data_IF_002907823082
#
_entry.id   IF_002907823082
#
_cell.length_a   1.000
_cell.length_b   1.000
_cell.length_c   1.000
_cell.angle_alpha   90.00
_cell.angle_beta   90.00
_cell.angle_gamma   90.00
#
_symmetry.space_group_name_H-M   'P 1'
#
loop_
_entity.id
_entity.type
_entity.pdbx_description
1 polymer ?
#
# COMPACT_ATOMS: atom_id res chain seq x y z
N UNK A 1 -15.53 -26.45 14.05
CA UNK A 1 -15.33 -25.18 13.44
C UNK A 1 -15.58 -23.80 14.17
N UNK A 2 -15.45 -22.95 15.03
CA UNK A 2 -16.15 -22.07 15.29
C UNK A 2 -16.38 -21.12 14.70
N UNK A 3 -18.29 -21.26 15.09
CA UNK A 3 -18.70 -19.52 13.97
C UNK A 3 -18.53 -18.76 15.31
N UNK A 4 -17.38 -17.82 14.84
CA UNK A 4 -17.48 -16.57 15.49
C UNK A 4 -18.31 -15.27 15.39
N UNK A 5 -19.33 -15.08 16.29
CA UNK A 5 -20.08 -14.17 16.31
C UNK A 5 -20.27 -13.08 14.98
N UNK A 6 -20.91 -13.12 14.61
CA UNK A 6 -21.68 -11.60 13.37
C UNK A 6 -21.93 -10.75 14.77
N UNK A 7 -20.08 -9.38 14.83
CA UNK A 7 -20.23 -8.29 15.57
C UNK A 7 -21.10 -7.55 14.90
N UNK A 8 -22.26 -6.62 15.49
CA UNK A 8 -23.15 -6.36 15.38
C UNK A 8 -22.75 -5.17 15.45
N UNK A 9 -21.89 -4.31 14.67
CA UNK A 9 -21.37 -3.09 14.10
C UNK A 9 -20.66 -2.72 12.86
N UNK A 10 -20.62 -1.93 12.19
CA UNK A 10 -21.16 -1.67 10.77
C UNK A 10 -20.15 -2.64 10.20
N UNK A 11 -20.59 -3.11 8.85
CA UNK A 11 -19.97 -3.93 8.58
C UNK A 11 -18.80 -3.72 7.40
N UNK A 12 -17.61 -3.92 8.34
CA UNK A 12 -16.26 -3.14 7.63
C UNK A 12 -16.28 -3.59 6.47
N UNK A 13 -16.48 -4.91 5.97
CA UNK A 13 -16.42 -5.40 4.85
C UNK A 13 -17.35 -4.86 3.64
N UNK A 14 -18.34 -4.06 4.06
CA UNK A 14 -19.62 -4.00 3.39
C UNK A 14 -19.19 -2.12 2.77
N UNK A 15 -18.75 -2.05 3.14
CA UNK A 15 -17.99 -0.67 3.36
C UNK A 15 -17.04 -0.31 2.47
N UNK A 16 -16.10 -1.11 2.45
CA UNK A 16 -15.03 -1.43 1.62
C UNK A 16 -15.45 -2.18 0.01
N UNK A 17 -16.30 -2.43 0.23
CA UNK A 17 -17.02 -2.96 -1.56
C UNK A 17 -17.41 -1.64 -2.09
N UNK A 18 -18.53 -0.61 -0.98
CA UNK A 18 -19.28 0.13 -1.63
C UNK A 18 -18.00 1.26 -2.09
N UNK A 19 -16.89 1.36 -1.17
CA UNK A 19 -15.84 2.25 -1.39
C UNK A 19 -15.19 2.31 -3.00
N UNK A 20 -14.82 0.80 -2.42
CA UNK A 20 -14.43 0.43 -4.63
C UNK A 20 -15.15 0.71 -5.20
N UNK A 21 -16.68 -0.01 -4.85
CA UNK A 21 -17.65 0.45 -6.65
C UNK A 21 -17.95 1.89 -6.64
N UNK A 22 -17.41 2.83 -5.75
CA UNK A 22 -17.66 4.05 -6.14
C UNK A 22 -16.61 4.85 -6.77
N UNK A 23 -15.24 3.73 -5.97
CA UNK A 23 -13.83 4.73 -6.76
C UNK A 23 -12.93 3.47 -7.21
N UNK A 24 -13.34 3.12 -8.50
CA UNK A 24 -13.38 1.61 -9.30
C UNK A 24 -11.44 1.62 -9.79
N UNK A 25 -11.07 2.90 -9.78
CA UNK A 25 -9.48 3.35 -9.93
C UNK A 25 -8.58 2.64 -8.72
N UNK A 26 -9.34 3.39 -7.89
CA UNK A 26 -8.64 3.44 -6.43
C UNK A 26 -7.66 1.90 -5.74
N UNK A 27 -6.82 1.86 -5.16
CA UNK A 27 -6.22 0.69 -5.17
C UNK A 27 -6.20 0.58 -3.72
N UNK A 28 -5.84 -0.85 -3.19
CA UNK A 28 -6.39 -1.23 -1.67
C UNK A 28 -5.89 -0.57 -0.80
N UNK A 29 -4.28 -0.29 -0.96
CA UNK A 29 -3.75 1.16 -0.12
C UNK A 29 -4.77 2.50 0.15
N UNK A 30 -5.13 3.15 -0.96
CA UNK A 30 -5.57 4.37 -0.80
C UNK A 30 -7.46 4.25 0.07
N UNK A 31 -7.71 3.01 -0.20
CA UNK A 31 -8.91 2.53 0.58
C UNK A 31 -8.68 2.41 1.70
N UNK A 32 -8.01 1.74 2.04
CA UNK A 32 -7.42 1.94 3.72
C UNK A 32 -7.14 2.93 4.32
N UNK A 33 -6.53 3.91 3.58
CA UNK A 33 -6.35 5.23 4.52
C UNK A 33 -7.18 6.24 4.44
N UNK A 34 -8.15 6.17 3.13
CA UNK A 34 -9.62 6.68 3.52
C UNK A 34 -10.28 6.30 4.74
N UNK A 35 -10.71 5.10 4.54
CA UNK A 35 -11.34 4.17 5.29
C UNK A 35 -10.95 3.92 7.16
N UNK A 36 -9.50 4.67 7.18
CA UNK A 36 -8.92 4.77 8.54
C UNK A 36 -9.10 6.36 8.90
N UNK A 37 -9.36 7.28 8.15
CA UNK A 37 -9.75 8.81 8.48
C UNK A 37 -11.25 8.86 8.36
N UNK A 38 -12.36 7.61 7.98
CA UNK A 38 -13.66 7.82 8.03
C UNK A 38 -14.18 7.01 9.41
N UNK A 39 -13.80 5.93 9.39
CA UNK A 39 -14.12 5.17 10.56
C UNK A 39 -13.43 4.51 11.91
N UNK A 40 -12.31 5.46 12.33
CA UNK A 40 -11.52 5.63 13.17
C UNK A 40 -10.87 4.17 13.34
N UNK A 41 -11.07 3.26 12.78
CA UNK A 41 -10.44 1.77 13.07
C UNK A 41 -9.37 1.61 12.03
N UNK A 42 -7.84 1.43 12.17
CA UNK A 42 -6.89 0.79 11.86
C UNK A 42 -7.45 -0.61 10.59
N UNK A 43 -8.06 -0.44 9.54
CA UNK A 43 -8.31 -1.09 8.67
C UNK A 43 -6.84 -1.30 7.97
N UNK A 44 -6.47 -2.60 8.04
CA UNK A 44 -5.16 -2.80 7.23
C UNK A 44 -5.23 -3.00 5.74
N UNK A 45 -4.08 -2.12 5.11
CA UNK A 45 -3.94 -2.56 3.35
C UNK A 45 -4.24 -3.88 2.85
N UNK A 46 -3.86 -5.05 3.96
CA UNK A 46 -4.28 -6.50 3.62
C UNK A 46 -5.27 -6.94 4.09
N UNK A 47 -6.24 -6.25 4.62
CA UNK A 47 -7.75 -6.79 5.53
C UNK A 47 -8.13 -6.16 3.66
N UNK A 48 -8.33 -5.03 3.63
CA UNK A 48 -8.61 -4.49 1.82
C UNK A 48 -8.75 -5.14 1.31
N UNK A 49 -7.55 -5.66 1.04
CA UNK A 49 -6.71 -6.44 0.17
C UNK A 49 -7.75 -7.80 -0.34
N UNK A 50 -8.03 -8.58 1.11
CA UNK A 50 -8.47 -9.70 1.16
C UNK A 50 -10.34 -9.98 0.73
N UNK A 51 -10.66 -9.03 1.28
CA UNK A 51 -12.07 -8.42 0.77
C UNK A 51 -12.11 -8.25 -0.40
N UNK A 52 -11.69 -7.39 -0.94
CA UNK A 52 -11.55 -7.18 -2.56
C UNK A 52 -11.27 -8.26 -3.22
N UNK A 53 -10.67 -9.04 -3.04
CA UNK A 53 -9.97 -10.53 -3.46
C UNK A 53 -11.10 -11.62 -3.35
N UNK A 54 -11.90 -11.70 -2.29
CA UNK A 54 -12.97 -12.40 -1.83
C UNK A 54 -14.09 -11.64 -2.78
N UNK A 55 -14.31 -10.70 -2.95
CA UNK A 55 -15.24 -9.86 -3.90
C UNK A 55 -15.79 -10.08 -5.04
N UNK A 56 -14.26 -10.56 -6.00
CA UNK A 56 -14.23 -10.50 -7.01
C UNK A 56 -14.43 -11.82 -7.40
N UNK A 57 -14.06 -13.30 -6.41
CA UNK A 57 -14.04 -14.51 -6.42
C UNK A 57 -15.58 -14.74 -6.24
N UNK A 58 -16.73 -13.87 -5.69
CA UNK A 58 -18.09 -13.91 -5.50
C UNK A 58 -18.58 -13.72 -6.88
N UNK A 59 -18.17 -12.73 -7.77
CA UNK A 59 -18.44 -12.23 -9.03
C UNK A 59 -18.07 -13.87 -10.17
N UNK A 60 -17.10 -14.20 -9.79
CA UNK A 60 -16.89 -15.18 -10.72
C UNK A 60 -17.31 -16.02 -9.96
N UNK A 61 -18.16 -17.17 -10.77
CA UNK A 61 -19.04 -18.12 -10.57
C UNK A 61 -18.15 -19.65 -10.75
N UNK A 62 -16.86 -19.67 -10.20
CA UNK A 62 -16.10 -20.33 -10.30
C UNK A 62 -14.79 -21.26 -9.55
N UNK A 63 -14.89 -21.36 -8.30
CA UNK A 63 -14.42 -22.39 -7.35
C UNK A 63 -13.10 -22.07 -7.18
N UNK A 64 -12.96 -22.73 -5.97
CA UNK A 64 -11.68 -22.22 -5.84
C UNK A 64 -10.31 -23.01 -6.36
N UNK A 65 -9.92 -21.76 -6.81
CA UNK A 65 -8.29 -21.95 -8.16
C UNK A 65 -7.49 -22.91 -7.08
N UNK A 66 -7.38 -23.98 -7.54
CA UNK A 66 -6.88 -25.39 -7.32
C UNK A 66 -5.36 -24.52 -7.94
N UNK A 67 -4.41 -25.15 -7.29
CA UNK A 67 -2.62 -23.93 -7.77
C UNK A 67 -2.00 -24.05 -8.89
N UNK A 68 -1.01 -23.69 -9.22
CA UNK A 68 0.30 -24.38 -9.63
C UNK A 68 0.02 -24.44 -11.29
N UNK A 69 0.64 -23.19 -12.01
CA UNK A 69 0.70 -22.66 -13.19
C UNK A 69 2.18 -22.77 -13.06
N UNK A 70 2.86 -23.62 -12.49
CA UNK A 70 4.84 -23.84 -12.26
C UNK A 70 4.72 -24.68 -13.07
N UNK A 71 4.71 -24.68 -14.19
CA UNK A 71 5.34 -25.58 -15.07
C UNK A 71 6.61 -26.48 -14.32
N UNK A 72 6.36 -28.04 -14.26
CA UNK A 72 7.55 -28.71 -13.72
C UNK A 72 8.51 -29.01 -14.86
N UNK A 73 10.02 -27.81 -15.00
CA UNK A 73 10.50 -27.99 -15.69
C UNK A 73 11.58 -26.99 -15.85
N UNK A 74 12.09 -26.17 -15.12
CA UNK A 74 12.78 -25.01 -14.84
C UNK A 74 13.72 -25.08 -13.77
N UNK A 75 14.31 -26.35 -13.44
CA UNK A 75 15.71 -26.11 -12.12
C UNK A 75 17.24 -25.73 -12.56
N UNK A 76 17.13 -24.42 -12.73
CA UNK A 76 18.67 -23.71 -12.28
C UNK A 76 18.55 -22.72 -11.21
N UNK A 77 19.53 -23.15 -10.16
CA UNK A 77 19.26 -22.31 -9.01
C UNK A 77 20.33 -21.27 -9.38
N UNK A 78 19.96 -20.36 -8.33
CA UNK A 78 20.62 -19.15 -7.93
C UNK A 78 21.69 -18.20 -8.78
N UNK A 79 21.08 -16.75 -8.94
CA UNK A 79 21.97 -16.12 -8.45
C UNK A 79 21.20 -14.50 -7.78
N UNK A 80 21.98 -14.77 -6.42
CA UNK A 80 21.73 -13.06 -5.94
C UNK A 80 21.67 -12.09 -6.79
N UNK A 81 20.49 -11.51 -6.98
CA UNK A 81 20.83 -9.82 -7.45
C UNK A 81 20.25 -8.86 -6.61
N UNK A 82 20.43 -8.49 -5.53
CA UNK A 82 20.73 -7.32 -4.63
C UNK A 82 20.38 -6.26 -5.95
N UNK A 83 19.44 -5.62 -5.93
CA UNK A 83 19.05 -4.73 -6.88
C UNK A 83 19.27 -3.44 -6.08
N UNK A 84 20.89 -2.83 -5.94
CA UNK A 84 20.87 -1.83 -5.85
C UNK A 84 21.32 -0.99 -6.78
N UNK A 85 19.73 0.04 -7.16
CA UNK A 85 19.56 0.56 -8.60
C UNK A 85 20.69 2.10 -7.69
N UNK A 86 21.49 2.47 -8.03
CA UNK A 86 23.00 2.89 -7.38
C UNK A 86 22.30 3.69 -9.17
N UNK A 87 21.54 5.29 -9.05
CA UNK A 87 21.85 6.58 -10.03
C UNK A 87 21.76 6.39 -10.95
N UNK A 88 21.09 7.15 -12.00
CA UNK A 88 21.34 7.67 -12.87
C UNK A 88 20.10 8.62 -12.95
N UNK A 89 19.76 9.72 -12.74
CA UNK A 89 19.75 11.39 -12.89
C UNK A 89 18.18 11.68 -13.08
N UNK A 90 17.63 10.95 -12.41
CA UNK A 90 16.03 11.70 -11.90
C UNK A 90 15.34 11.23 -10.72
N UNK A 91 15.13 13.03 -10.34
CA UNK A 91 13.93 12.76 -9.20
C UNK A 91 12.55 11.84 -9.77
N UNK A 92 12.64 10.60 -8.55
CA UNK A 92 11.51 10.30 -8.72
C UNK A 92 9.88 10.99 -8.10
N UNK A 93 9.09 11.53 -9.22
CA UNK A 93 8.07 12.42 -8.53
C UNK A 93 7.74 11.93 -6.90
N UNK A 94 7.87 10.62 -6.62
CA UNK A 94 7.55 10.37 -5.60
C UNK A 94 8.68 10.83 -4.52
N UNK A 95 9.61 10.57 -4.80
CA UNK A 95 10.60 11.33 -4.16
C UNK A 95 10.74 13.13 -3.85
N UNK A 96 10.42 13.94 -5.03
CA UNK A 96 9.89 15.09 -5.15
C UNK A 96 8.77 15.19 -4.23
N UNK A 97 7.34 14.61 -3.91
CA UNK A 97 6.61 14.44 -3.18
C UNK A 97 7.10 14.13 -1.45
N UNK A 98 7.93 13.50 -1.36
CA UNK A 98 8.72 13.69 -0.30
C UNK A 98 9.26 14.68 0.80
N UNK A 99 10.07 15.18 -0.57
CA UNK A 99 10.93 16.14 -0.25
C UNK A 99 9.58 17.80 -0.01
N UNK A 100 8.70 17.70 -0.70
CA UNK A 100 7.78 18.83 -0.56
C UNK A 100 6.97 18.54 0.73
N UNK A 101 6.99 17.46 1.25
CA UNK A 101 6.21 17.15 2.83
C UNK A 101 7.36 17.86 3.72
N UNK A 102 8.17 17.09 3.60
CA UNK A 102 9.60 17.56 4.68
C UNK A 102 10.18 19.32 4.62
N UNK A 103 10.21 19.92 3.45
CA UNK A 103 9.94 20.92 3.39
C UNK A 103 8.71 21.48 3.74
N UNK A 104 7.22 20.71 4.14
CA UNK A 104 5.91 21.76 4.53
C UNK A 104 6.22 21.64 6.28
N UNK A 105 6.50 20.36 6.56
CA UNK A 105 6.83 20.15 8.03
C UNK A 105 8.27 21.13 8.68
N UNK A 106 9.00 21.56 7.64
CA UNK A 106 10.13 22.56 8.18
C UNK A 106 9.56 24.03 8.27
N UNK A 107 8.84 24.56 7.45
CA UNK A 107 8.38 25.82 7.59
C UNK A 107 8.18 26.08 6.52
N UNK A 108 9.20 25.78 4.99
CA UNK A 108 9.42 25.66 3.94
C UNK A 108 10.78 25.31 3.22
N UNK A 109 10.49 25.69 2.46
CA UNK A 109 11.75 25.35 1.03
C UNK A 109 13.02 25.76 1.63
N UNK A 110 12.74 27.24 2.10
CA UNK A 110 13.96 28.02 2.60
C UNK A 110 14.37 27.29 3.80
N UNK A 111 13.70 27.28 5.40
CA UNK A 111 13.94 26.69 6.42
C UNK A 111 14.63 25.18 5.73
N UNK A 112 14.50 24.42 5.27
CA UNK A 112 14.86 23.00 4.99
C UNK A 112 15.59 22.97 4.40
N UNK A 113 16.34 24.01 3.75
CA UNK A 113 17.83 24.34 3.03
C UNK A 113 18.72 24.66 4.21
N UNK A 114 18.48 25.66 5.38
CA UNK A 114 19.11 26.63 6.05
C UNK A 114 19.28 25.00 7.16
N UNK A 115 17.95 24.40 7.73
CA UNK A 115 18.29 22.96 8.30
C UNK A 115 19.31 21.98 8.16
N UNK A 116 19.45 21.69 6.18
CA UNK A 116 20.06 20.75 5.93
C UNK A 116 21.37 21.41 5.84
N UNK A 117 21.90 22.83 5.68
CA UNK A 117 22.74 22.87 5.62
C UNK A 117 23.70 23.57 7.33
N UNK A 118 22.96 23.24 8.17
CA UNK A 118 23.11 23.09 9.29
C UNK A 118 23.60 22.01 9.40
N UNK A 119 22.50 21.20 9.67
CA UNK A 119 22.97 19.18 9.82
C UNK A 119 24.38 18.81 9.23
N UNK A 120 24.79 19.52 7.99
CA UNK A 120 26.08 19.62 7.33
C UNK A 120 27.58 19.83 8.17
N UNK A 121 27.06 20.83 8.64
CA UNK A 121 28.40 21.66 9.77
C UNK A 121 28.67 20.62 10.80
N UNK A 122 27.04 19.67 11.35
CA UNK A 122 27.47 19.12 12.23
C UNK A 122 28.08 17.92 12.18
N UNK A 123 27.23 17.04 10.88
CA UNK A 123 27.48 15.69 10.69
C UNK A 123 28.50 15.23 9.72
N UNK A 124 29.53 16.17 9.16
CA UNK A 124 30.33 16.07 8.23
C UNK A 124 31.72 17.00 8.65
#
# INVERSE_FOLDING_TARGET
>A
MAKKAAASGINKSEVIREYKSKNPSMGPKAIAEKLKTDHGEEVSAQFVSTVLSMAKKRDDKGGPRRGRGRPPGSGKAATAAKATSKASGGLSLELLLKAKKLASELGGVEEAKAALDALARIID
#
